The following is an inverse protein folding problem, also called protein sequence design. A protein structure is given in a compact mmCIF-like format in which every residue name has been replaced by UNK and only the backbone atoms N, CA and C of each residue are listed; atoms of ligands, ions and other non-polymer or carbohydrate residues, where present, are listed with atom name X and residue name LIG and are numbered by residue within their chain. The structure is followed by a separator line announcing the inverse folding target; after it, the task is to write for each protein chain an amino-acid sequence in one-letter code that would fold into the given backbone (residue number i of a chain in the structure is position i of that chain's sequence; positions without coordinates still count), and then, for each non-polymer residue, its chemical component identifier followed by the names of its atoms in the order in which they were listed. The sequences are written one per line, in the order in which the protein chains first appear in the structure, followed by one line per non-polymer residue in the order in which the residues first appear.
data_IF_075879056562
#
_entry.id   IF_075879056562
#
_cell.length_a   1.000
_cell.length_b   1.000
_cell.length_c   1.000
_cell.angle_alpha   90.00
_cell.angle_beta   90.00
_cell.angle_gamma   90.00
#
_symmetry.space_group_name_H-M   'P 1'
#
loop_
_entity.id
_entity.type
_entity.pdbx_description
1 polymer ?
#
# COMPACT_ATOMS: atom_id res chain seq x y z
N UNK A 1 11.79 -0.98 0.22
CA UNK A 1 10.95 -0.22 -0.70
C UNK A 1 11.58 -0.19 -2.04
N UNK A 2 10.19 -1.09 -2.92
CA UNK A 2 10.47 -1.06 -4.56
C UNK A 2 10.62 0.45 -4.78
N UNK A 3 11.30 1.16 -5.38
CA UNK A 3 10.79 2.32 -6.05
C UNK A 3 10.36 2.44 -7.61
N UNK A 4 9.19 2.42 -7.80
CA UNK A 4 8.51 2.95 -9.40
C UNK A 4 8.93 3.61 -9.94
N UNK A 5 9.20 3.91 -10.97
CA UNK A 5 9.49 5.09 -11.97
C UNK A 5 8.00 4.98 -12.86
N UNK A 6 6.98 5.20 -12.09
CA UNK A 6 5.79 5.76 -12.95
C UNK A 6 5.42 6.32 -13.74
N UNK A 7 6.45 7.23 -14.14
CA UNK A 7 6.64 8.00 -15.16
C UNK A 7 7.44 7.56 -16.49
N UNK A 8 7.48 6.19 -16.61
CA UNK A 8 7.98 5.52 -17.57
C UNK A 8 7.09 4.67 -18.01
N UNK A 9 6.08 4.09 -17.31
CA UNK A 9 5.27 3.14 -17.89
C UNK A 9 4.19 3.87 -18.88
N UNK A 10 4.41 2.75 -19.79
CA UNK A 10 3.89 2.98 -21.30
C UNK A 10 2.10 3.41 -20.72
N UNK A 11 1.83 2.51 -20.15
CA UNK A 11 0.22 2.60 -19.95
C UNK A 11 -0.01 3.90 -19.27
N UNK A 12 0.76 3.83 -17.95
CA UNK A 12 0.51 5.17 -17.21
C UNK A 12 0.39 6.82 -18.31
N UNK A 13 1.43 6.72 -19.60
CA UNK A 13 1.60 8.00 -20.18
C UNK A 13 0.21 7.38 -21.29
N UNK A 14 -0.53 6.30 -21.43
CA UNK A 14 -1.61 6.68 -22.22
C UNK A 14 -2.74 6.57 -21.44
N UNK A 15 -3.03 6.43 -20.59
CA UNK A 15 -4.16 6.92 -19.19
C UNK A 15 -4.21 8.13 -18.90
N UNK A 16 -3.13 8.94 -19.03
CA UNK A 16 -2.81 10.18 -18.32
C UNK A 16 -4.01 11.38 -18.90
N UNK A 17 -4.51 12.35 -18.17
CA UNK A 17 -5.82 13.01 -18.35
C UNK A 17 -4.91 14.51 -19.20
N UNK A 18 -6.25 15.17 -19.28
CA UNK A 18 -5.44 16.87 -19.82
C UNK A 18 -4.35 17.11 -18.88
N UNK A 19 -3.78 18.47 -19.95
CA UNK A 19 -2.01 18.42 -19.67
C UNK A 19 -2.09 18.88 -17.55
N UNK A 20 -3.05 19.72 -17.36
CA UNK A 20 -3.10 20.08 -15.90
C UNK A 20 -3.07 19.28 -14.99
N UNK A 21 -4.12 18.35 -14.95
CA UNK A 21 -4.21 17.39 -14.11
C UNK A 21 -2.51 15.97 -14.33
N UNK A 22 -2.51 15.97 -15.84
CA UNK A 22 -1.04 15.11 -15.68
C UNK A 22 -0.24 16.05 -14.89
N UNK A 23 -0.39 17.36 -15.15
CA UNK A 23 1.24 17.77 -13.96
C UNK A 23 1.38 17.60 -12.69
N UNK A 24 -0.53 17.73 -12.41
CA UNK A 24 -0.47 17.74 -10.87
C UNK A 24 -0.58 16.19 -10.13
N UNK A 25 -0.79 14.94 -11.12
CA UNK A 25 -0.96 13.72 -11.14
C UNK A 25 0.89 13.29 -10.87
N UNK A 26 1.73 13.79 -12.00
CA UNK A 26 3.17 13.37 -12.24
C UNK A 26 4.03 14.03 -10.87
N UNK A 27 3.46 15.39 -10.29
CA UNK A 27 4.35 15.36 -9.31
C UNK A 27 3.51 14.80 -7.84
N UNK A 28 2.31 14.40 -7.92
CA UNK A 28 1.67 13.15 -6.86
C UNK A 28 2.91 12.33 -6.75
N UNK A 29 3.28 11.40 -7.66
CA UNK A 29 3.69 10.33 -8.24
C UNK A 29 5.20 10.26 -7.79
N UNK A 30 5.91 11.64 -8.00
CA UNK A 30 7.65 12.04 -8.09
C UNK A 30 7.43 11.75 -6.31
N UNK A 31 6.73 12.36 -5.69
CA UNK A 31 6.53 12.74 -4.18
C UNK A 31 6.15 11.09 -3.34
N UNK A 32 5.77 10.39 -4.35
CA UNK A 32 5.37 8.45 -3.40
C UNK A 32 6.34 8.05 -2.60
N UNK A 33 7.68 8.07 -3.50
CA UNK A 33 8.60 7.56 -2.65
C UNK A 33 9.08 7.96 -0.95
N UNK A 34 9.15 9.25 -0.97
CA UNK A 34 9.34 9.68 0.62
C UNK A 34 8.06 9.64 1.23
N UNK A 35 6.48 10.13 0.52
CA UNK A 35 5.80 9.58 1.19
C UNK A 35 5.23 8.13 1.77
N UNK A 36 5.73 7.43 0.87
CA UNK A 36 5.60 5.79 1.40
C UNK A 36 7.13 5.37 2.81
N UNK A 37 8.08 6.59 2.51
CA UNK A 37 9.24 6.01 3.50
C UNK A 37 8.78 6.71 4.92
N UNK A 38 7.99 8.26 4.94
CA UNK A 38 7.49 9.11 6.13
C UNK A 38 6.53 8.58 6.48
N UNK A 39 5.80 7.50 5.97
CA UNK A 39 4.34 6.86 6.63
C UNK A 39 5.53 5.82 7.20
N UNK A 40 6.41 4.99 6.98
CA UNK A 40 7.11 3.92 7.49
C UNK A 40 8.03 4.18 8.86
N UNK A 41 9.16 5.46 8.61
CA UNK A 41 9.20 6.54 9.81
C UNK A 41 8.74 6.53 10.58
N UNK A 42 7.61 7.82 10.68
CA UNK A 42 6.74 7.70 11.87
C UNK A 42 6.45 6.47 12.73
N UNK A 43 6.12 5.53 12.09
CA UNK A 43 5.73 4.33 12.89
C UNK A 43 6.67 3.47 13.11
N UNK A 44 7.63 3.57 12.98
CA UNK A 44 8.90 2.70 13.59
C UNK A 44 9.44 3.34 14.22
N UNK A 45 9.58 5.03 14.79
CA UNK A 45 10.01 5.86 15.76
C UNK A 45 8.93 5.52 16.68
N UNK A 46 7.98 5.49 17.04
CA UNK A 46 7.11 5.36 17.51
C UNK A 46 7.04 3.50 18.07
N UNK A 47 7.59 3.13 17.74
CA UNK A 47 7.87 0.88 17.73
C UNK A 47 8.83 0.89 18.68
N UNK A 48 10.42 1.77 18.75
CA UNK A 48 11.13 1.22 18.84
C UNK A 48 11.75 1.88 20.63
N UNK A 49 10.45 3.17 20.82
CA UNK A 49 10.92 3.39 22.05
C UNK A 49 9.97 2.61 23.15
N UNK A 50 9.22 1.33 22.83
CA UNK A 50 8.16 1.01 23.58
C UNK A 50 6.92 1.80 23.81
N UNK A 51 7.00 2.96 23.14
CA UNK A 51 5.80 4.41 23.47
C UNK A 51 4.84 3.96 22.16
N UNK A 52 5.31 3.58 21.01
CA UNK A 52 4.58 3.07 19.76
C UNK A 52 3.51 1.61 19.93
N UNK A 53 4.20 0.79 20.49
CA UNK A 53 3.26 -0.20 21.00
C UNK A 53 2.12 -0.09 22.22
N UNK A 54 2.27 1.18 22.99
CA UNK A 54 0.86 1.65 23.53
C UNK A 54 -0.01 2.18 22.67
N UNK A 55 0.58 3.22 21.39
CA UNK A 55 -0.19 4.28 20.52
C UNK A 55 -0.78 2.98 19.54
N UNK A 56 0.00 2.63 18.95
CA UNK A 56 -0.63 1.56 17.66
C UNK A 56 -1.88 0.84 18.34
N UNK A 57 -2.56 1.33 19.05
CA UNK A 57 -3.92 0.79 19.40
C UNK A 57 -4.25 -0.16 18.25
N UNK A 58 -5.60 -0.71 18.16
CA UNK A 58 -5.71 -2.07 17.09
C UNK A 58 -6.15 -1.23 15.44
N UNK A 59 -5.59 -0.02 15.31
CA UNK A 59 -6.05 0.65 14.21
C UNK A 59 -4.26 0.63 13.38
N UNK A 60 -3.17 0.82 14.47
CA UNK A 60 -1.97 0.95 13.93
C UNK A 60 -1.57 -0.61 13.11
N UNK A 61 -2.00 -1.45 13.59
CA UNK A 61 -1.04 -2.70 13.15
C UNK A 61 -2.14 -3.11 11.87
N UNK A 62 -2.88 -2.65 11.81
CA UNK A 62 -3.69 -2.76 10.34
C UNK A 62 -3.06 -1.98 9.15
N UNK A 63 -2.86 -0.84 9.67
CA UNK A 63 -1.54 -0.22 8.65
C UNK A 63 -0.79 -0.58 7.93
N UNK A 64 -0.12 -1.51 8.66
CA UNK A 64 1.01 -2.29 8.44
C UNK A 64 0.59 -3.88 7.58
N UNK A 65 -0.28 -4.13 7.27
CA UNK A 65 -0.93 -5.21 7.37
C UNK A 65 -0.88 -6.36 8.23
N UNK A 66 -0.51 -5.53 9.45
CA UNK A 66 -0.93 -7.01 10.21
C UNK A 66 -1.86 -7.39 11.33
N UNK A 67 -2.05 -8.18 11.91
CA UNK A 67 -2.82 -8.30 12.65
C UNK A 67 -3.18 -7.86 14.49
N UNK A 68 -3.66 -7.68 15.05
CA UNK A 68 -4.12 -7.26 16.75
C UNK A 68 -3.31 -8.52 17.09
N UNK A 69 -3.06 -8.85 18.82
CA UNK A 69 -3.28 -10.03 19.29
C UNK A 69 -4.22 -10.70 19.33
N UNK A 70 -4.30 -11.58 19.05
CA UNK A 70 -5.85 -12.23 19.35
C UNK A 70 -7.12 -11.93 18.02
N UNK A 71 -6.71 -11.01 17.34
CA UNK A 71 -7.45 -10.62 16.29
C UNK A 71 -7.85 -12.02 15.19
N UNK A 72 -9.20 -12.99 15.08
CA UNK A 72 -9.32 -13.42 13.69
C UNK A 72 -8.54 -13.09 12.50
N UNK A 73 -8.15 -14.17 11.53
CA UNK A 73 -7.19 -13.71 10.26
C UNK A 73 -8.47 -12.98 9.46
N UNK A 74 -9.89 -13.73 9.66
CA UNK A 74 -10.79 -12.77 8.80
C UNK A 74 -10.88 -10.92 9.14
N UNK A 75 -10.86 -10.62 10.27
CA UNK A 75 -10.59 -9.75 10.91
C UNK A 75 -9.42 -8.35 10.52
N UNK A 76 -8.31 -9.40 10.73
CA UNK A 76 -6.71 -8.61 10.12
C UNK A 76 -7.28 -8.65 8.58
N UNK A 77 -7.31 -9.55 7.88
CA UNK A 77 -7.44 -9.04 6.21
C UNK A 77 -8.44 -8.22 6.00
N UNK A 78 -9.64 -7.71 6.61
CA UNK A 78 -10.58 -7.06 6.07
C UNK A 78 -10.11 -5.63 6.51
N UNK A 79 -9.49 -5.54 7.76
CA UNK A 79 -8.58 -4.18 8.26
C UNK A 79 -7.57 -4.07 7.47
N UNK A 80 -6.78 -4.87 7.09
CA UNK A 80 -5.47 -4.90 6.15
C UNK A 80 -6.26 -4.39 4.80
N UNK A 81 -7.08 -4.66 4.35
CA UNK A 81 -7.75 -4.48 2.93
C UNK A 81 -8.30 -2.90 3.18
N UNK A 82 -8.95 -2.67 3.81
CA UNK A 82 -9.12 -1.46 4.15
C UNK A 82 -8.23 -0.37 4.56
N UNK A 83 -7.42 -0.51 5.20
CA UNK A 83 -5.51 0.12 4.66
C UNK A 83 -5.16 0.14 3.63
N UNK A 84 -5.84 -1.08 2.61
CA UNK A 84 -5.23 -0.53 1.01
C UNK A 84 -5.89 0.46 0.30
N UNK A 85 -7.30 0.27 0.02
CA UNK A 85 -8.09 1.16 -0.70
C UNK A 85 -8.90 2.25 0.15
N UNK A 86 -9.05 2.13 1.58
CA UNK A 86 -9.44 3.34 1.91
C UNK A 86 -8.24 4.77 1.81
N UNK A 87 -6.91 4.56 2.44
CA UNK A 87 -6.40 5.33 2.04
C UNK A 87 -6.04 6.09 0.57
N UNK A 88 -6.16 5.35 -0.40
CA UNK A 88 -6.11 5.14 -1.82
C UNK A 88 -7.45 6.27 -2.39
N UNK A 89 -9.00 5.26 -2.36
CA UNK A 89 -10.02 6.67 -2.12
C UNK A 89 -9.78 7.80 -1.55
N UNK A 90 -9.29 8.31 -0.40
CA UNK A 90 -8.96 9.21 -0.19
C UNK A 90 -7.96 10.33 -0.99
N UNK A 91 -6.87 9.41 -1.08
CA UNK A 91 -6.10 10.24 -1.95
C UNK A 91 -6.90 11.19 -3.52
N UNK A 92 -8.02 9.88 -4.38
CA UNK A 92 -8.57 10.43 -5.35
C UNK A 92 -9.39 11.24 -4.99
N UNK A 93 -10.32 11.74 -3.72
CA UNK A 93 -11.41 12.69 -3.19
C UNK A 93 -9.81 14.10 -2.93
N UNK A 94 -9.25 13.96 -2.47
CA UNK A 94 -8.34 15.05 -2.17
C UNK A 94 -7.65 15.66 -3.27
N UNK A 95 -7.50 14.90 -4.57
CA UNK A 95 -7.10 14.79 -5.74
C UNK A 95 -8.07 15.51 -6.51
N UNK A 96 -9.47 15.22 -6.85
CA UNK A 96 -10.76 15.76 -7.22
C UNK A 96 -10.87 17.00 -6.78
N UNK A 97 -10.65 17.01 -5.39
CA UNK A 97 -10.99 18.50 -4.34
C UNK A 97 -10.17 19.63 -5.16
N UNK A 98 -8.66 18.89 -5.64
CA UNK A 98 -7.98 19.87 -5.85
C UNK A 98 -8.62 20.63 -7.72
N UNK A 99 -9.18 19.92 -8.48
CA UNK A 99 -8.97 20.11 -9.62
C UNK A 99 -10.62 21.42 -9.53
N UNK A 100 -11.50 21.81 -8.71
CA UNK A 100 -12.02 22.70 -8.76
C UNK A 100 -11.70 23.88 -8.05
N UNK A 101 -10.56 23.79 -7.70
CA UNK A 101 -9.78 24.85 -7.10
C UNK A 101 -8.63 25.76 -8.31
N UNK A 102 -9.33 27.10 -8.85
CA UNK A 102 -8.72 27.67 -10.02
C UNK A 102 -7.53 28.50 -9.27
N UNK A 103 -7.17 28.31 -8.22
CA UNK A 103 -6.40 29.28 -7.17
C UNK A 103 -4.92 28.60 -7.51
N UNK A 104 -4.23 28.77 -8.46
CA UNK A 104 -3.10 27.85 -7.72
C UNK A 104 -1.59 28.37 -6.91
N UNK A 105 -2.13 28.69 -5.86
CA UNK A 105 -1.34 29.85 -5.02
C UNK A 105 -0.66 27.95 -3.57
N UNK A 106 0.49 28.35 -2.74
CA UNK A 106 0.63 28.15 -1.93
C UNK A 106 -0.07 26.62 -1.17
N UNK A 107 -1.48 27.12 -1.28
CA UNK A 107 -2.69 25.71 -0.97
C UNK A 107 -2.16 24.46 -1.86
N UNK A 108 -1.65 24.79 -2.92
CA UNK A 108 -1.87 23.37 -3.77
C UNK A 108 -0.63 22.94 -3.81
N UNK A 109 0.25 23.19 -3.03
CA UNK A 109 1.40 22.34 -3.17
C UNK A 109 0.84 21.42 -1.71
N UNK A 110 0.54 22.08 -0.51
CA UNK A 110 0.06 21.13 0.66
C UNK A 110 -1.05 20.30 0.31
N UNK A 111 -1.40 20.48 -0.60
CA UNK A 111 -2.64 19.57 -0.73
C UNK A 111 -2.24 18.27 -1.59
N UNK A 112 -0.80 18.59 -2.24
CA UNK A 112 0.02 17.74 -3.34
C UNK A 112 0.91 16.64 -2.58
N UNK A 113 0.71 17.34 -0.85
CA UNK A 113 1.56 16.55 -0.22
C UNK A 113 0.16 15.34 0.22
N UNK A 114 -0.90 15.72 0.64
CA UNK A 114 -2.13 15.55 1.61
C UNK A 114 -1.83 14.20 0.38
N UNK A 115 -2.08 14.72 -0.80
CA UNK A 115 -2.55 13.56 -2.10
C UNK A 115 -1.64 12.54 -1.80
N UNK A 116 -0.55 12.64 -1.68
CA UNK A 116 1.37 11.64 -1.66
C UNK A 116 1.19 11.03 -1.01
N UNK A 117 1.01 11.59 0.09
CA UNK A 117 0.62 10.42 1.88
C UNK A 117 -0.43 9.97 1.82
N UNK A 118 -1.32 10.28 1.39
CA UNK A 118 -2.82 9.35 1.44
C UNK A 118 -2.30 8.18 0.31
N UNK A 119 -1.78 8.18 -0.43
CA UNK A 119 -0.92 7.04 -1.69
C UNK A 119 -0.23 6.09 -1.45
N UNK A 120 0.41 6.83 -0.18
CA UNK A 120 1.60 6.50 0.32
C UNK A 120 1.29 5.67 0.68
N UNK A 121 0.55 5.82 2.35
CA UNK A 121 -0.16 5.36 2.83
C UNK A 121 -0.82 3.71 2.70
N UNK A 122 -1.75 4.13 1.07
CA UNK A 122 -1.80 2.29 0.51
C UNK A 122 -0.92 1.78 -0.23
N UNK A 123 0.35 2.25 -0.97
CA UNK A 123 1.21 1.56 -1.31
C UNK A 123 2.06 0.82 -0.05
N UNK A 124 2.40 1.76 0.94
CA UNK A 124 2.78 1.00 2.22
C UNK A 124 2.48 -0.17 2.18
N UNK A 125 0.76 -0.24 2.52
CA UNK A 125 0.08 -1.60 3.05
C UNK A 125 -0.17 -2.47 2.02
N UNK A 126 0.07 -2.01 0.95
CA UNK A 126 0.26 -3.17 -0.53
C UNK A 126 1.45 -4.08 -0.18
N UNK A 127 2.84 -3.07 -0.10
CA UNK A 127 4.46 -3.14 0.03
C UNK A 127 4.54 -4.72 1.26
N UNK A 128 3.88 -4.12 2.69
CA UNK A 128 3.62 -4.63 3.82
C UNK A 128 3.26 -6.23 4.09
N UNK A 129 2.07 -6.15 3.03
CA UNK A 129 1.44 -7.34 2.82
C UNK A 129 2.24 -8.89 2.06
N UNK A 130 3.19 -8.15 1.36
CA UNK A 130 4.49 -9.16 0.57
C UNK A 130 5.65 -9.63 1.74
N UNK A 131 5.37 -8.34 2.82
CA UNK A 131 6.59 -8.62 4.02
C UNK A 131 6.64 -10.38 4.69
N UNK A 132 7.56 -11.19 4.66
CA UNK A 132 7.47 -12.48 5.39
C UNK A 132 7.23 -12.13 6.84
N UNK A 133 7.94 -10.95 7.66
CA UNK A 133 7.77 -10.97 8.55
C UNK A 133 5.92 -10.50 9.15
N UNK A 134 5.54 -9.93 8.39
CA UNK A 134 3.59 -9.12 8.14
C UNK A 134 2.52 -10.36 7.86
N UNK A 135 3.35 -11.47 6.81
CA UNK A 135 2.34 -12.45 6.05
C UNK A 135 2.92 -13.43 5.90
N UNK A 136 2.36 -14.38 6.42
CA UNK A 136 3.00 -15.44 5.45
C UNK A 136 2.31 -15.71 4.18
N UNK A 137 2.67 -16.19 3.46
CA UNK A 137 2.08 -16.18 2.14
C UNK A 137 2.93 -18.31 1.51
N UNK A 138 1.89 -18.56 1.12
CA UNK A 138 2.39 -20.37 0.53
C UNK A 138 3.27 -20.00 -0.97
N UNK A 139 3.09 -21.03 -1.46
CA UNK A 139 4.60 -21.03 -3.00
C UNK A 139 3.75 -20.74 -4.46
N UNK A 140 2.12 -20.17 -4.03
CA UNK A 140 1.54 -19.31 -4.92
C UNK A 140 1.32 -18.26 -4.72
N UNK A 141 1.56 -17.25 -3.57
CA UNK A 141 1.44 -16.13 -3.40
C UNK A 141 -0.12 -15.84 -2.55
N UNK A 142 -0.78 -16.96 -1.80
CA UNK A 142 -2.14 -16.21 -1.49
C UNK A 142 -1.67 -16.01 0.05
N UNK A 143 -2.58 -15.70 0.66
CA UNK A 143 -2.02 -14.88 1.93
C UNK A 143 -2.98 -15.97 2.69
N UNK A 144 -1.48 -16.94 3.60
CA UNK A 144 -1.96 -18.16 4.52
C UNK A 144 -2.35 -17.76 5.97
N UNK A 145 -1.65 -16.43 6.61
CA UNK A 145 -1.96 -15.72 7.84
C UNK A 145 -1.77 -14.56 7.65
N UNK A 146 -2.14 -13.70 8.73
CA UNK A 146 -1.44 -12.51 9.07
C UNK A 146 -1.06 -12.24 10.30
N UNK A 147 0.33 -12.24 10.52
CA UNK A 147 1.40 -12.12 11.76
C UNK A 147 0.99 -10.51 12.77
N UNK A 148 0.92 -10.76 14.13
CA UNK A 148 0.62 -9.76 14.97
C UNK A 148 2.00 -9.50 14.88
N UNK A 149 2.53 -8.61 15.62
CA UNK A 149 3.52 -7.69 15.84
C UNK A 149 4.17 -8.82 17.14
N UNK A 150 3.36 -8.74 18.02
CA UNK A 150 3.95 -9.71 19.33
C UNK A 150 4.37 -11.09 18.89
N UNK A 151 4.12 -12.00 17.79
CA UNK A 151 4.54 -12.98 17.62
C UNK A 151 5.58 -12.99 16.58
N UNK A 152 6.41 -11.88 16.67
CA UNK A 152 7.73 -11.47 16.06
C UNK A 152 8.91 -10.67 17.19
N UNK A 153 8.58 -10.96 18.41
CA UNK A 153 9.23 -10.59 19.19
C UNK A 153 10.68 -11.21 19.09
N UNK A 154 11.76 -10.54 18.91
CA UNK A 154 13.34 -10.96 18.63
C UNK A 154 13.59 -11.91 17.63
N UNK A 155 12.44 -11.50 15.97
CA UNK A 155 12.63 -11.74 15.02
C UNK A 155 13.43 -10.11 14.28
N UNK A 156 14.37 -10.40 13.70
CA UNK A 156 15.21 -9.33 12.46
C UNK A 156 13.88 -9.16 11.85
N UNK A 157 13.17 -8.42 11.87
CA UNK A 157 12.20 -7.55 11.34
C UNK A 157 12.36 -6.56 9.94
N UNK A 158 13.49 -6.38 10.37
CA UNK A 158 14.45 -5.34 8.87
C UNK A 158 14.99 -6.20 8.00
N UNK A 159 14.85 -7.67 8.46
CA UNK A 159 15.67 -9.05 7.25
C UNK A 159 14.48 -9.33 6.38
N UNK A 160 12.81 -9.25 6.84
CA UNK A 160 11.65 -9.42 6.48
C UNK A 160 11.37 -8.24 5.10
N UNK A 161 11.69 -7.59 5.76
CA UNK A 161 11.58 -5.80 4.42
C UNK A 161 12.21 -6.00 3.94
N UNK A 162 13.60 -6.47 3.87
CA UNK A 162 14.67 -6.83 2.82
C UNK A 162 14.53 -8.02 1.74
N UNK A 163 13.60 -8.68 2.03
CA UNK A 163 13.11 -10.08 1.35
C UNK A 163 12.96 -9.76 -0.51
N UNK A 164 12.91 -8.67 -1.05
CA UNK A 164 12.31 -8.21 -2.02
C UNK A 164 13.79 -8.32 -3.53
N UNK A 165 14.60 -8.33 -2.95
CA UNK A 165 15.67 -8.78 -3.78
C UNK A 165 16.80 -9.52 -3.04
N UNK A 166 17.17 -10.57 -3.79
CA UNK A 166 18.55 -11.82 -3.91
C UNK A 166 19.86 -11.29 -3.35
N UNK A 167 20.91 -12.03 -3.11
CA UNK A 167 22.01 -11.33 -2.68
C UNK A 167 22.82 -10.48 -4.52
N UNK A 168 22.04 -10.88 -5.41
CA UNK A 168 22.75 -10.35 -6.13
C UNK A 168 22.19 -9.19 -6.92
N UNK A 169 20.86 -8.57 -6.42
CA UNK A 169 20.26 -7.51 -6.84
C UNK A 169 18.86 -7.60 -7.09
N UNK A 170 18.57 -8.73 -7.86
CA UNK A 170 17.59 -9.08 -8.41
C UNK A 170 16.60 -8.93 -7.85
N UNK A 171 14.94 -8.81 -8.22
CA UNK A 171 14.16 -8.87 -7.71
C UNK A 171 13.67 -10.38 -7.25
N UNK A 172 13.49 -10.71 -6.33
CA UNK A 172 12.81 -12.33 -6.00
C UNK A 172 11.56 -12.41 -6.75
N UNK A 173 10.50 -13.80 -6.26
CA UNK A 173 9.21 -13.70 -6.82
C UNK A 173 8.31 -13.08 -5.94
N UNK A 174 8.76 -12.89 -4.80
CA UNK A 174 8.05 -12.10 -3.57
C UNK A 174 8.23 -10.47 -4.42
N UNK A 175 9.44 -9.92 -4.36
CA UNK A 175 9.38 -8.67 -5.04
C UNK A 175 8.90 -8.35 -6.33
N UNK A 176 8.67 -9.13 -7.05
CA UNK A 176 7.83 -9.37 -8.93
C UNK A 176 6.84 -8.94 -8.45
N UNK A 177 6.05 -9.62 -7.30
CA UNK A 177 4.39 -10.17 -7.12
C UNK A 177 4.11 -8.72 -6.03
N UNK A 178 4.86 -7.95 -5.49
CA UNK A 178 4.58 -6.54 -4.56
C UNK A 178 4.93 -5.61 -5.75
N UNK A 179 6.01 -5.84 -6.39
CA UNK A 179 6.01 -4.81 -7.88
C UNK A 179 4.34 -4.35 -8.24
N UNK A 180 3.85 -5.69 -8.82
CA UNK A 180 3.05 -5.71 -9.84
C UNK A 180 1.61 -5.45 -9.18
N UNK A 181 1.79 -5.81 -8.00
CA UNK A 181 0.31 -5.46 -7.11
C UNK A 181 0.49 -3.92 -6.69
N UNK A 182 1.67 -3.05 -6.42
CA UNK A 182 2.10 -2.06 -6.23
C UNK A 182 1.53 -1.28 -7.46
N UNK A 183 1.92 -1.85 -8.36
CA UNK A 183 1.61 -1.27 -9.95
C UNK A 183 -0.11 -1.57 -10.31
N UNK A 184 -0.06 -2.09 -9.85
CA UNK A 184 -2.02 -1.84 -9.80
C UNK A 184 -3.04 -1.23 -9.09
N UNK A 185 -2.19 -1.36 -7.92
CA UNK A 185 -2.71 0.09 -7.10
C UNK A 185 -2.64 1.42 -7.72
N UNK A 186 -1.22 1.96 -7.91
CA UNK A 186 -1.34 3.13 -8.81
C UNK A 186 -2.40 3.21 -9.95
N UNK A 187 -2.32 2.16 -10.72
CA UNK A 187 -3.23 2.26 -12.02
C UNK A 187 -4.59 2.46 -11.39
N UNK A 188 -5.19 1.85 -10.62
CA UNK A 188 -6.28 2.06 -10.00
C UNK A 188 -6.43 3.42 -9.43
N UNK A 189 -5.30 3.98 -8.50
CA UNK A 189 -5.56 5.48 -8.05
C UNK A 189 -5.73 6.37 -9.70
N UNK A 190 -4.86 6.19 -10.60
CA UNK A 190 -4.67 7.29 -11.72
C UNK A 190 -6.53 7.13 -12.56
N UNK A 191 -6.83 5.74 -12.92
CA UNK A 191 -8.10 5.56 -13.71
C UNK A 191 -9.24 6.00 -12.65
N UNK A 192 -9.05 6.19 -11.25
CA UNK A 192 -10.13 6.65 -10.61
C UNK A 192 -9.98 8.20 -10.85
N UNK A 193 -8.71 8.56 -10.52
CA UNK A 193 -8.84 10.55 -10.93
C UNK A 193 -9.28 10.78 -12.17
N UNK A 194 -9.34 9.81 -13.15
CA UNK A 194 -9.77 10.14 -14.77
C UNK A 194 -10.99 9.64 -15.06
N UNK A 195 -11.95 9.61 -14.11
CA UNK A 195 -13.37 9.10 -14.10
C UNK A 195 -13.59 8.12 -15.22
N UNK A 196 -12.61 6.78 -15.04
CA UNK A 196 -12.48 5.32 -15.60
C UNK A 196 -13.23 4.13 -14.58
N UNK A 197 -13.73 4.38 -14.13
CA UNK A 197 -14.29 3.77 -12.60
C UNK A 197 -14.39 1.91 -13.27
N UNK A 198 -15.10 1.31 -14.41
CA UNK A 198 -15.29 0.36 -14.65
C UNK A 198 -13.56 -0.51 -14.82
N UNK A 199 -12.80 0.10 -15.54
CA UNK A 199 -11.48 -0.25 -15.57
C UNK A 199 -10.65 0.03 -14.16
N UNK A 200 -10.59 0.94 -13.38
CA UNK A 200 -10.40 1.39 -11.99
C UNK A 200 -11.00 -0.31 -11.17
N UNK A 201 -12.09 -0.38 -11.31
CA UNK A 201 -12.77 -1.76 -10.80
C UNK A 201 -11.89 -3.04 -11.41
N UNK A 202 -11.80 -3.06 -12.08
CA UNK A 202 -10.89 -4.13 -12.91
C UNK A 202 -9.90 -4.28 -12.24
N UNK A 203 -8.73 -3.46 -11.93
CA UNK A 203 -7.45 -3.09 -11.34
C UNK A 203 -8.01 -3.46 -9.65
N UNK A 204 -8.98 -2.82 -9.00
CA UNK A 204 -9.33 -3.36 -8.02
C UNK A 204 -9.43 -4.73 -7.43
N UNK A 205 -10.24 -5.69 -8.39
CA UNK A 205 -10.72 -7.04 -8.51
C UNK A 205 -9.49 -7.66 -8.83
N UNK A 206 -8.35 -7.76 -9.75
CA UNK A 206 -7.65 -7.88 -9.84
C UNK A 206 -6.46 -7.93 -9.12
N UNK A 207 -6.12 -6.99 -8.25
CA UNK A 207 -5.52 -7.20 -7.68
C UNK A 207 -5.78 -7.36 -5.66
N UNK A 208 -7.16 -8.01 -5.64
CA UNK A 208 -7.69 -8.60 -4.72
C UNK A 208 -7.58 -10.06 -4.79
N UNK A 209 -7.91 -10.27 -6.33
CA UNK A 209 -8.27 -11.84 -6.81
C UNK A 209 -6.89 -12.72 -6.79
N UNK A 210 -5.68 -11.66 -7.45
CA UNK A 210 -4.35 -12.36 -7.60
C UNK A 210 -3.68 -12.26 -6.96
N UNK A 211 -3.15 -11.13 -5.70
CA UNK A 211 -2.11 -10.21 -5.02
C UNK A 211 -2.67 -10.50 -3.95
N UNK A 212 -4.10 -10.42 -3.61
CA UNK A 212 -4.08 -10.08 -2.10
C UNK A 212 -5.30 -11.39 -1.82
N UNK A 213 -5.23 -12.12 -2.46
CA UNK A 213 -6.12 -13.66 -2.29
C UNK A 213 -5.78 -14.43 -0.75
N UNK A 214 -6.81 -14.33 0.00
CA UNK A 214 -6.74 -15.02 0.94
C UNK A 214 -6.57 -16.93 0.49
N UNK A 215 -5.48 -17.93 1.02
CA UNK A 215 -5.24 -18.65 1.31
C UNK A 215 -6.76 -19.33 1.10
N UNK A 216 -7.10 -20.83 0.57
CA UNK A 216 -8.49 -21.62 1.27
C UNK A 216 -9.01 -21.11 2.98
N UNK A 217 -9.72 -20.94 3.19
CA UNK A 217 -10.06 -20.52 4.71
C UNK A 217 -10.39 -21.81 5.49
N UNK A 218 -10.63 -22.87 4.53
CA UNK A 218 -10.91 -24.19 5.23
C UNK A 218 -9.55 -24.92 5.87
N UNK A 219 -8.48 -24.17 4.99
CA UNK A 219 -7.00 -24.96 5.28
C UNK A 219 -6.54 -24.27 6.00
N UNK A 220 -6.66 -22.79 6.53
CA UNK A 220 -5.73 -21.71 6.84
C UNK A 220 -6.14 -21.77 8.52
N UNK A 221 -6.84 -21.90 9.55
CA UNK A 221 -7.29 -21.33 10.00
C UNK A 221 -7.75 -20.36 10.44
N UNK A 222 -8.32 -19.77 9.37
CA UNK A 222 -9.48 -18.54 8.99
C UNK A 222 -10.93 -18.47 9.78
N UNK A 223 -10.85 -20.00 10.66
CA UNK A 223 -12.29 -20.07 11.32
C UNK A 223 -12.91 -18.69 11.41
N UNK A 224 -14.19 -18.57 11.83
CA UNK A 224 -14.31 -17.18 12.72
C UNK A 224 -14.45 -16.92 13.46
#
# INVERSE_FOLDING_TARGET
MITIDAASDPWLRAALPPRDARRRLLKVLSKLPSAVVDTDITLEQFSDTGFGHKFLGQDGQATHFMANKGQPQRGAYAAGIDKVFGPAERAVQLFNEMADDSDLSTRTTSRLDDVSIALGAAVNAVQDSFSPTHVQRDQRGDIMRIQAWRDQLGKDHNAGDRSWQDGGGNLTKLGRLCMEATILLLQYFVLRVVNKDADAERCRRKLMKVYLHPADPSRSGWSP
#
